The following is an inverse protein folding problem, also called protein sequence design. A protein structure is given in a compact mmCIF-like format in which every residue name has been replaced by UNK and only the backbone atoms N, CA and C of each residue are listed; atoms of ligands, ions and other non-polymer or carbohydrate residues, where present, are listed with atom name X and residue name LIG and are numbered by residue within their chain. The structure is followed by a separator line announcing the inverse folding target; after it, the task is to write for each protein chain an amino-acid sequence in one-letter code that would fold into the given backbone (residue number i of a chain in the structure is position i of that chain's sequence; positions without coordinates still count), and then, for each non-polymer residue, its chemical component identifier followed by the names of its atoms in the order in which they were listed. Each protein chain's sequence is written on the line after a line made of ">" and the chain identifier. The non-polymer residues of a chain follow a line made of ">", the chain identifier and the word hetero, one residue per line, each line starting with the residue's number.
data_IF_113499349889
#
_entry.id   IF_113499349889
#
_cell.length_a   1.000
_cell.length_b   1.000
_cell.length_c   1.000
_cell.angle_alpha   90.00
_cell.angle_beta   90.00
_cell.angle_gamma   90.00
#
_symmetry.space_group_name_H-M   'P 1'
#
loop_
_entity.id
_entity.type
_entity.pdbx_description
1 polymer ?
#
# COMPACT_ATOMS: atom_id res chain seq x y z
N UNK A 1 64.81 21.64 -53.80
CA UNK A 1 64.84 20.63 -52.87
C UNK A 1 63.98 20.32 -51.76
N UNK A 2 63.54 18.85 -51.14
CA UNK A 2 62.33 18.66 -50.66
C UNK A 2 62.96 18.16 -49.44
N UNK A 3 62.22 17.98 -48.50
CA UNK A 3 62.85 17.07 -47.47
C UNK A 3 61.55 16.52 -46.92
N UNK A 4 61.25 15.41 -47.05
CA UNK A 4 59.85 14.70 -46.67
C UNK A 4 60.46 14.06 -45.42
N UNK A 5 59.51 14.25 -44.13
CA UNK A 5 59.66 13.90 -42.87
C UNK A 5 58.12 12.64 -42.91
N UNK A 6 58.28 11.20 -43.01
CA UNK A 6 57.32 10.69 -42.93
C UNK A 6 57.02 10.24 -41.32
N UNK A 7 55.43 10.54 -41.31
CA UNK A 7 54.84 10.16 -39.89
C UNK A 7 54.74 9.01 -40.26
N UNK A 8 55.14 7.74 -39.95
CA UNK A 8 54.61 5.88 -39.31
C UNK A 8 53.67 6.47 -38.78
N UNK A 9 52.05 5.88 -39.18
CA UNK A 9 50.81 5.69 -38.36
C UNK A 9 50.93 4.16 -37.59
N UNK A 10 51.38 4.03 -36.22
CA UNK A 10 51.18 3.11 -35.06
C UNK A 10 49.35 2.88 -35.28
N UNK A 11 48.70 2.03 -35.87
CA UNK A 11 47.92 1.50 -35.46
C UNK A 11 48.11 0.70 -34.29
N UNK A 12 47.76 0.88 -33.22
CA UNK A 12 47.52 0.03 -31.71
C UNK A 12 45.91 -0.35 -31.98
N UNK A 13 46.07 -1.73 -32.31
CA UNK A 13 44.63 -2.40 -32.31
C UNK A 13 44.07 -1.90 -30.39
N UNK A 14 42.99 -1.41 -30.00
CA UNK A 14 42.40 -1.55 -29.21
C UNK A 14 41.59 -2.82 -29.28
N UNK A 15 42.16 -3.87 -28.50
CA UNK A 15 41.12 -4.77 -28.10
C UNK A 15 40.21 -4.34 -27.15
N UNK A 16 38.74 -4.12 -27.70
CA UNK A 16 37.98 -4.00 -26.83
C UNK A 16 37.04 -5.37 -26.39
N UNK A 17 38.40 -5.47 -24.83
CA UNK A 17 37.74 -6.37 -23.55
C UNK A 17 36.09 -5.88 -22.90
N UNK A 18 35.38 -6.72 -24.20
CA UNK A 18 33.86 -6.66 -23.49
C UNK A 18 33.93 -7.42 -21.92
N UNK A 19 34.39 -7.29 -21.41
CA UNK A 19 34.04 -7.34 -19.59
C UNK A 19 32.55 -7.40 -19.52
N UNK A 20 32.30 -8.39 -19.35
CA UNK A 20 31.01 -8.65 -19.05
C UNK A 20 30.42 -8.31 -17.81
N UNK A 21 29.93 -7.14 -17.65
CA UNK A 21 29.90 -6.84 -15.69
C UNK A 21 29.12 -8.19 -15.63
N UNK A 22 29.39 -8.73 -14.49
CA UNK A 22 28.52 -10.17 -14.17
C UNK A 22 27.51 -9.41 -13.18
N UNK A 23 26.53 -9.20 -13.76
CA UNK A 23 25.50 -8.72 -12.54
C UNK A 23 25.47 -9.20 -11.55
N UNK A 24 26.24 -8.40 -10.62
CA UNK A 24 26.15 -8.74 -9.28
C UNK A 24 24.29 -8.99 -8.84
N UNK A 25 24.08 -9.87 -7.91
CA UNK A 25 23.01 -10.74 -7.85
C UNK A 25 22.35 -9.02 -7.33
N UNK A 26 21.12 -8.89 -7.40
CA UNK A 26 20.20 -8.19 -6.65
C UNK A 26 20.11 -8.03 -5.27
N UNK A 27 20.19 -7.03 -4.45
CA UNK A 27 20.44 -6.57 -3.16
C UNK A 27 18.92 -7.47 -2.60
N UNK A 28 18.78 -8.22 -1.81
CA UNK A 28 17.74 -9.08 -1.37
C UNK A 28 16.58 -8.34 -1.04
N UNK A 29 14.92 -9.12 -0.55
CA UNK A 29 14.12 -8.38 -0.58
C UNK A 29 13.19 -7.68 -1.72
N UNK A 30 12.40 -7.20 -1.54
CA UNK A 30 11.03 -6.12 -2.28
C UNK A 30 11.03 -5.21 -1.78
N UNK A 31 11.13 -4.32 -2.81
CA UNK A 31 10.89 -3.19 -3.05
C UNK A 31 9.40 -2.73 -3.27
N UNK A 32 8.07 -1.79 -2.77
CA UNK A 32 6.82 -1.75 -2.92
C UNK A 32 6.66 -0.33 -3.14
N UNK A 33 6.23 0.49 -3.95
CA UNK A 33 6.49 1.79 -4.41
C UNK A 33 4.75 1.94 -5.17
N UNK A 34 5.26 3.55 -5.21
CA UNK A 34 3.88 4.12 -6.28
C UNK A 34 4.28 3.89 -7.65
N UNK A 35 3.35 3.73 -8.58
CA UNK A 35 3.23 4.13 -10.08
C UNK A 35 1.92 4.23 -11.10
N UNK A 36 2.28 5.19 -11.24
CA UNK A 36 0.86 5.34 -12.29
C UNK A 36 -0.34 5.36 -11.37
N UNK A 37 -0.23 6.08 -10.00
CA UNK A 37 -1.34 6.10 -9.02
C UNK A 37 -1.64 4.77 -8.20
N UNK A 38 -1.15 3.74 -8.37
CA UNK A 38 -1.51 2.34 -8.18
C UNK A 38 0.02 1.59 -7.21
N UNK A 39 -0.11 0.68 -6.26
CA UNK A 39 1.03 0.30 -5.52
C UNK A 39 1.47 -0.66 -6.79
N UNK A 40 2.88 -0.66 -6.78
CA UNK A 40 3.60 -1.96 -7.39
C UNK A 40 4.82 -2.32 -6.84
N UNK A 41 5.46 -3.49 -6.68
CA UNK A 41 6.70 -3.59 -6.36
C UNK A 41 7.47 -4.70 -7.04
N UNK A 42 9.04 -4.49 -6.79
CA UNK A 42 9.89 -5.01 -7.56
C UNK A 42 11.01 -5.81 -6.96
N UNK A 43 12.06 -6.55 -7.49
CA UNK A 43 12.93 -6.71 -6.79
C UNK A 43 14.08 -5.73 -6.14
N UNK A 44 15.20 -6.00 -5.65
CA UNK A 44 15.62 -5.03 -4.89
C UNK A 44 16.65 -4.09 -6.06
N UNK A 45 16.91 -4.32 -7.02
CA UNK A 45 17.57 -3.93 -8.20
C UNK A 45 16.24 -2.94 -8.87
N UNK A 46 15.29 -2.87 -8.66
CA UNK A 46 14.16 -2.16 -9.74
C UNK A 46 14.28 -3.27 -10.99
N UNK A 47 14.43 -4.08 -10.97
CA UNK A 47 13.65 -5.13 -11.82
C UNK A 47 13.07 -5.86 -11.71
N UNK A 48 12.06 -6.33 -12.69
CA UNK A 48 10.98 -7.11 -12.60
C UNK A 48 9.54 -6.65 -11.88
N UNK A 49 9.41 -5.19 -12.56
CA UNK A 49 8.20 -4.39 -11.82
C UNK A 49 6.88 -4.94 -12.05
N UNK A 50 6.20 -5.50 -10.95
CA UNK A 50 4.85 -5.98 -11.22
C UNK A 50 4.09 -4.94 -10.25
N UNK A 51 2.37 -4.42 -11.03
CA UNK A 51 1.22 -4.07 -10.28
C UNK A 51 0.72 -5.04 -9.48
N UNK A 52 0.61 -4.39 -8.14
CA UNK A 52 0.00 -5.40 -7.16
C UNK A 52 -1.19 -4.57 -6.76
N UNK A 53 -1.61 -3.40 -7.38
CA UNK A 53 -3.61 -2.90 -7.03
C UNK A 53 -3.79 -2.66 -8.45
N UNK A 54 -4.95 -2.56 -8.31
CA UNK A 54 -5.48 -2.30 -9.91
C UNK A 54 -7.11 -1.98 -9.76
N UNK A 55 -7.10 -0.60 -8.91
CA UNK A 55 -7.92 0.14 -9.18
C UNK A 55 -8.89 1.08 -9.82
N UNK A 56 -8.08 0.84 -11.27
CA UNK A 56 -8.44 1.34 -12.08
C UNK A 56 -8.17 3.18 -12.12
N UNK A 57 -7.78 3.40 -11.12
CA UNK A 57 -7.11 4.67 -10.96
C UNK A 57 -7.97 6.08 -10.87
N UNK A 58 -8.86 5.87 -10.41
CA UNK A 58 -9.57 6.54 -9.66
C UNK A 58 -9.36 7.40 -8.55
N UNK A 59 -8.61 6.57 -7.89
CA UNK A 59 -8.45 7.24 -6.65
C UNK A 59 -7.04 6.79 -6.44
N UNK A 60 -5.63 7.59 -5.72
CA UNK A 60 -4.44 7.51 -5.94
C UNK A 60 -4.30 6.93 -4.36
N UNK A 61 -3.47 5.87 -4.35
CA UNK A 61 -2.42 5.57 -3.94
C UNK A 61 -1.17 5.99 -3.50
N UNK A 62 -0.95 6.22 -2.23
CA UNK A 62 0.04 6.71 -1.16
C UNK A 62 0.95 5.65 -0.82
N UNK A 63 2.19 6.40 0.33
CA UNK A 63 2.47 5.74 1.29
C UNK A 63 2.33 3.98 1.40
N UNK A 64 3.13 3.62 0.33
CA UNK A 64 2.70 2.32 0.57
C UNK A 64 4.32 1.60 1.42
N UNK A 65 3.62 0.69 2.38
CA UNK A 65 4.69 0.11 3.52
C UNK A 65 4.76 -1.33 3.15
N UNK A 66 5.60 -2.25 3.19
CA UNK A 66 5.58 -3.53 3.69
C UNK A 66 6.33 -3.90 4.81
N UNK A 67 5.26 -5.18 5.31
CA UNK A 67 6.23 -6.17 6.75
C UNK A 67 7.20 -6.79 5.83
N UNK A 68 7.52 -7.83 6.77
CA UNK A 68 8.77 -8.96 6.23
C UNK A 68 7.91 -9.87 6.16
N UNK A 69 6.42 -10.12 6.67
CA UNK A 69 5.67 -11.50 5.72
C UNK A 69 5.33 -11.24 4.63
N UNK A 70 5.25 -9.86 4.20
CA UNK A 70 4.72 -9.46 2.50
C UNK A 70 3.23 -8.81 2.65
N UNK A 71 3.21 -8.82 3.80
CA UNK A 71 1.91 -7.78 4.15
C UNK A 71 1.92 -6.20 3.85
N UNK A 72 1.27 -5.49 2.58
CA UNK A 72 1.51 -4.48 2.28
C UNK A 72 0.46 -3.82 2.67
N UNK A 73 0.95 -2.44 3.48
CA UNK A 73 -0.18 -1.26 3.61
C UNK A 73 -0.08 -0.04 2.68
N UNK A 74 -1.26 0.26 2.29
CA UNK A 74 -1.02 1.61 1.66
C UNK A 74 -1.83 2.77 1.95
N UNK A 75 -2.18 4.17 1.63
CA UNK A 75 -3.12 4.98 1.79
C UNK A 75 -3.80 4.75 0.37
N UNK A 76 -4.72 5.37 0.82
CA UNK A 76 -5.90 5.30 -0.49
C UNK A 76 -6.80 6.18 -0.18
N UNK A 77 -7.26 7.63 -0.20
CA UNK A 77 -7.80 8.91 -0.04
C UNK A 77 -7.29 8.73 1.20
N UNK A 78 -8.19 8.88 2.78
CA UNK A 78 -7.78 8.59 4.74
C UNK A 78 -7.43 7.16 5.19
N UNK A 79 -8.11 6.32 3.84
CA UNK A 79 -7.70 5.14 4.13
C UNK A 79 -7.24 3.99 4.41
N UNK A 80 -6.11 3.00 5.00
CA UNK A 80 -5.91 2.61 5.17
C UNK A 80 -5.97 1.06 3.84
N UNK A 81 -5.68 0.61 3.49
CA UNK A 81 -5.82 -0.25 2.79
C UNK A 81 -4.76 -1.16 2.60
N UNK A 82 -4.92 -2.82 3.28
CA UNK A 82 -4.35 -4.04 3.56
C UNK A 82 -4.55 -5.09 2.16
N UNK A 83 -3.13 -4.81 1.77
CA UNK A 83 -3.46 -6.29 0.72
C UNK A 83 -2.10 -7.34 0.93
N UNK A 84 -2.12 -8.42 0.28
CA UNK A 84 -0.94 -9.35 -0.56
C UNK A 84 -0.28 -8.22 -1.62
N UNK A 85 0.59 -9.39 -1.19
CA UNK A 85 2.02 -8.79 -3.07
C UNK A 85 1.58 -9.66 -4.30
N UNK A 86 0.30 -10.18 -4.06
CA UNK A 86 -0.48 -10.99 -4.93
C UNK A 86 -1.74 -10.03 -5.81
N UNK A 87 -1.91 -8.72 -4.62
CA UNK A 87 -3.36 -7.64 -4.85
C UNK A 87 -4.53 -7.84 -4.50
N UNK A 88 -4.54 -9.27 -3.64
CA UNK A 88 -5.34 -9.87 -2.53
C UNK A 88 -5.78 -8.67 -1.78
N UNK A 89 -6.90 -7.47 -1.07
CA UNK A 89 -7.23 -6.82 -0.42
C UNK A 89 -7.41 -7.50 0.43
N UNK A 90 -6.94 -7.87 1.82
CA UNK A 90 -7.46 -8.35 3.06
C UNK A 90 -8.09 -7.49 3.75
N UNK A 91 -8.09 -5.96 3.87
CA UNK A 91 -9.34 -5.24 4.45
C UNK A 91 -9.32 -3.56 4.04
N UNK A 92 -9.89 -2.63 4.18
CA UNK A 92 -9.65 -1.28 4.25
C UNK A 92 -10.14 -0.97 5.57
N UNK A 93 -9.93 0.22 5.58
CA UNK A 93 -10.07 1.19 7.33
C UNK A 93 -10.22 2.40 7.36
N UNK A 94 -10.40 3.16 7.92
CA UNK A 94 -10.14 4.48 7.50
C UNK A 94 -9.43 5.01 8.85
N UNK A 95 -8.11 5.18 8.64
CA UNK A 95 -7.28 6.01 9.38
C UNK A 95 -7.55 7.24 10.38
N UNK A 96 -8.59 7.56 10.02
CA UNK A 96 -9.08 8.70 11.37
C UNK A 96 -8.68 9.99 11.40
N UNK A 97 -8.76 10.60 12.20
CA UNK A 97 -8.48 11.79 12.69
C UNK A 97 -7.62 12.62 13.80
N UNK A 98 -6.80 13.18 13.60
CA UNK A 98 -5.84 14.06 14.77
C UNK A 98 -6.65 14.99 15.36
N UNK A 99 -7.75 15.34 14.89
CA UNK A 99 -8.56 16.28 16.08
C UNK A 99 -10.02 16.15 15.28
N UNK A 100 -11.23 16.28 16.08
CA UNK A 100 -12.47 16.14 15.98
C UNK A 100 -12.51 17.11 14.04
N UNK A 101 -13.39 16.24 13.28
CA UNK A 101 -13.51 17.05 12.02
C UNK A 101 -14.79 18.23 12.22
N UNK A 102 -15.03 18.95 13.50
CA UNK A 102 -15.34 19.76 13.48
C UNK A 102 -14.36 21.14 13.84
N UNK A 103 -13.28 21.09 13.96
CA UNK A 103 -12.33 21.24 14.59
C UNK A 103 -11.15 21.69 13.55
N UNK A 104 -11.24 20.95 12.44
CA UNK A 104 -9.71 20.78 11.69
C UNK A 104 -9.95 20.27 10.17
N UNK A 105 -9.27 20.40 9.70
CA UNK A 105 -9.15 20.06 8.18
C UNK A 105 -8.12 18.70 8.13
N UNK A 106 -8.76 17.46 8.07
CA UNK A 106 -7.52 16.29 8.70
C UNK A 106 -6.99 15.47 7.60
N UNK A 107 -5.97 14.88 7.51
CA UNK A 107 -5.01 14.42 6.36
C UNK A 107 -4.46 13.45 7.22
N UNK A 108 -4.63 12.02 6.74
CA UNK A 108 -3.76 10.77 6.75
C UNK A 108 -2.11 10.99 5.68
N UNK A 109 -0.91 11.60 6.14
CA UNK A 109 0.02 11.71 5.60
C UNK A 109 0.99 10.49 5.06
N UNK A 110 1.37 9.55 6.25
CA UNK A 110 2.08 8.65 6.10
C UNK A 110 1.43 7.11 7.06
N UNK A 111 2.02 6.19 6.03
CA UNK A 111 1.79 4.87 7.24
C UNK A 111 2.96 3.89 7.03
N UNK A 112 3.12 3.14 8.00
CA UNK A 112 4.12 2.41 8.59
C UNK A 112 3.95 1.18 8.90
N UNK A 113 3.39 -0.38 8.37
CA UNK A 113 3.43 -1.55 9.07
C UNK A 113 4.49 -2.03 9.97
N UNK A 114 4.51 -2.41 11.15
CA UNK A 114 5.41 -3.01 12.10
C UNK A 114 6.23 -4.36 11.10
N UNK A 115 7.08 -4.68 11.60
CA UNK A 115 7.74 -5.82 10.71
C UNK A 115 7.24 -7.27 10.76
N UNK A 116 6.95 -7.43 12.14
CA UNK A 116 5.37 -9.06 12.02
C UNK A 116 4.02 -8.63 11.27
N UNK A 117 3.89 -7.28 10.45
CA UNK A 117 2.70 -6.90 10.02
C UNK A 117 0.93 -6.75 10.59
N UNK A 118 1.53 -6.81 12.34
CA UNK A 118 0.63 -6.75 13.06
C UNK A 118 0.28 -5.45 13.74
N UNK A 119 0.64 -4.37 13.53
CA UNK A 119 0.33 -2.63 14.05
C UNK A 119 0.73 -2.14 12.43
N UNK A 120 0.33 -0.71 12.96
CA UNK A 120 0.52 0.46 11.95
C UNK A 120 0.78 1.39 12.32
N UNK A 121 1.86 2.66 12.29
CA UNK A 121 2.00 3.92 12.79
C UNK A 121 1.26 4.64 11.54
N UNK A 122 0.31 5.58 11.88
CA UNK A 122 -0.11 6.32 11.20
C UNK A 122 0.38 8.20 10.99
N UNK A 123 0.75 8.62 10.33
CA UNK A 123 0.82 9.78 10.31
C UNK A 123 0.36 10.08 9.86
N UNK A 124 -0.34 11.31 10.54
CA UNK A 124 -1.46 12.37 10.81
C UNK A 124 -0.96 14.50 10.70
N UNK A 125 -1.98 14.83 10.13
CA UNK A 125 -1.93 16.41 9.41
C UNK A 125 -2.85 16.83 10.10
N UNK A 126 -3.31 17.78 10.69
CA UNK A 126 -4.21 18.49 10.51
C UNK A 126 -4.43 20.25 10.88
N UNK A 127 -5.12 20.87 9.69
CA UNK A 127 -5.23 22.45 9.88
C UNK A 127 -6.09 22.44 10.44
N UNK A 128 -5.96 23.71 11.37
CA UNK A 128 -6.24 23.88 12.81
C UNK A 128 -6.60 25.34 12.51
N UNK A 129 -8.01 26.10 12.72
CA UNK A 129 -8.32 27.69 13.25
C UNK A 129 -7.93 27.64 14.13
N UNK A 130 -7.21 28.93 14.18
CA UNK A 130 -6.78 30.14 15.73
C UNK A 130 -5.50 29.61 16.27
N UNK A 131 -4.47 29.78 15.28
CA UNK A 131 -3.05 30.32 15.83
C UNK A 131 -3.20 31.41 16.19
N UNK A 132 -1.85 31.70 17.44
CA UNK A 132 -1.69 33.05 18.12
C UNK A 132 -2.28 34.26 17.29
N UNK A 133 -2.42 34.20 16.15
CA UNK A 133 -2.93 35.59 15.55
C UNK A 133 -4.49 35.56 14.27
N UNK A 134 -4.92 34.97 14.91
CA UNK A 134 -6.18 34.45 14.01
C UNK A 134 -5.95 33.84 12.74
N UNK A 135 -4.37 33.38 12.51
CA UNK A 135 -3.81 32.36 11.60
C UNK A 135 -4.82 31.06 11.58
N UNK A 136 -4.04 30.33 10.05
CA UNK A 136 -3.68 28.61 9.96
C UNK A 136 -2.87 27.97 10.46
N UNK A 137 -2.78 27.06 11.62
CA UNK A 137 -1.62 26.20 11.92
C UNK A 137 -1.80 24.86 11.19
N UNK A 138 -1.03 24.34 10.98
CA UNK A 138 -0.62 22.86 10.71
C UNK A 138 -0.41 21.96 11.74
N UNK A 139 -0.99 21.22 12.54
CA UNK A 139 -0.51 20.51 13.59
C UNK A 139 -0.22 19.13 12.93
N UNK A 140 0.74 18.06 13.29
CA UNK A 140 1.05 16.91 13.41
C UNK A 140 0.73 15.77 14.57
N UNK A 141 0.60 14.59 14.04
CA UNK A 141 0.94 14.07 15.49
C UNK A 141 1.23 12.53 14.64
N UNK A 142 1.16 10.88 15.48
CA UNK A 142 1.54 9.98 15.29
C UNK A 142 0.30 9.32 16.33
N UNK A 143 -0.77 8.11 15.41
CA UNK A 143 -1.29 7.36 16.10
C UNK A 143 -0.91 6.21 16.31
N UNK A 144 -0.89 5.15 16.57
CA UNK A 144 -0.81 3.56 16.38
C UNK A 144 -1.87 2.54 16.41
N UNK A 145 -2.20 2.15 15.48
CA UNK A 145 -3.37 0.73 15.59
C UNK A 145 -2.77 -0.82 15.01
N UNK A 146 -3.17 -1.63 15.31
CA UNK A 146 -3.45 -2.64 15.05
C UNK A 146 -3.39 -2.63 13.45
N UNK A 147 -2.71 -3.36 12.82
CA UNK A 147 -2.71 -3.32 11.17
C UNK A 147 -4.20 -3.09 9.90
N UNK A 148 -4.68 -4.28 11.16
CA UNK A 148 -6.35 -4.68 10.22
C UNK A 148 -7.46 -4.05 10.68
N UNK A 149 -7.36 -3.01 11.65
CA UNK A 149 -8.39 -2.12 11.60
C UNK A 149 -8.00 -1.10 12.89
N UNK A 150 -8.42 0.22 13.17
CA UNK A 150 -8.66 1.05 14.24
C UNK A 150 -8.56 0.93 15.57
N UNK A 151 -7.63 0.39 15.83
CA UNK A 151 -7.05 0.49 17.42
C UNK A 151 -6.76 1.43 18.09
N UNK A 152 -6.52 1.94 19.25
CA UNK A 152 -5.66 2.87 19.81
C UNK A 152 -4.66 1.88 21.18
N UNK A 153 -3.22 1.55 20.76
CA UNK A 153 -2.46 1.29 21.10
C UNK A 153 -1.62 1.93 21.91
N UNK A 154 -1.61 3.51 21.82
CA UNK A 154 -1.17 4.16 22.72
C UNK A 154 -1.55 5.57 22.80
N UNK A 155 -1.68 6.87 23.14
CA UNK A 155 -2.02 7.64 23.23
C UNK A 155 -1.21 8.66 21.71
N UNK A 156 -1.92 9.21 21.18
CA UNK A 156 -1.43 10.37 20.37
C UNK A 156 -0.27 11.21 20.84
N UNK A 157 0.59 10.74 19.76
CA UNK A 157 2.18 11.51 19.93
C UNK A 157 1.79 12.87 18.96
N UNK A 158 1.03 13.77 19.35
CA UNK A 158 1.09 15.49 19.10
C UNK A 158 2.64 16.09 18.58
N UNK A 159 3.02 16.49 18.06
CA UNK A 159 4.05 17.43 17.34
C UNK A 159 5.06 15.90 16.56
N UNK A 160 4.65 14.57 16.49
CA UNK A 160 5.51 13.42 16.11
C UNK A 160 5.03 13.21 15.00
N UNK A 161 6.34 13.17 13.81
CA UNK A 161 5.35 12.43 13.06
C UNK A 161 6.82 11.13 12.40
N UNK A 162 6.79 11.01 10.95
CA UNK A 162 7.52 10.49 9.98
C UNK A 162 7.54 8.98 10.88
N UNK A 163 6.83 8.44 11.74
CA UNK A 163 7.27 7.44 12.75
C UNK A 163 7.64 5.86 11.90
N UNK A 164 8.51 5.48 12.03
CA UNK A 164 8.59 4.45 11.34
C UNK A 164 9.14 3.11 12.03
N UNK A 165 8.66 2.03 12.03
CA UNK A 165 9.20 0.51 12.57
C UNK A 165 10.67 0.07 12.71
N UNK A 166 11.24 0.15 13.97
CA UNK A 166 12.54 -0.53 13.86
C UNK A 166 12.57 -1.57 14.53
N UNK A 167 11.35 -1.93 15.71
CA UNK A 167 11.31 -3.16 15.94
C UNK A 167 9.86 -3.24 16.27
N UNK A 168 9.18 -4.53 16.66
CA UNK A 168 7.69 -4.75 16.37
C UNK A 168 6.77 -3.88 17.73
N UNK A 169 7.67 -3.19 18.33
CA UNK A 169 7.64 -2.21 19.63
C UNK A 169 7.60 -1.11 19.79
N UNK A 170 8.52 -0.73 18.86
CA UNK A 170 9.54 0.95 19.27
C UNK A 170 9.89 1.30 17.54
N UNK A 171 9.43 2.39 17.28
CA UNK A 171 9.80 3.21 16.45
C UNK A 171 10.77 4.39 16.60
N UNK A 172 11.10 4.62 15.37
CA UNK A 172 12.16 6.11 15.34
C UNK A 172 11.19 7.06 14.40
N UNK A 173 11.38 8.37 14.92
CA UNK A 173 9.98 9.71 14.52
C UNK A 173 10.63 10.91 14.91
N UNK A 174 10.13 11.39 13.80
CA UNK A 174 10.27 12.96 14.04
C UNK A 174 9.80 13.66 15.14
N UNK A 175 10.62 14.55 15.59
CA UNK A 175 9.63 15.47 16.87
C UNK A 175 9.96 17.00 16.18
N UNK A 176 8.51 17.57 15.87
CA UNK A 176 8.41 19.13 15.40
C UNK A 176 7.97 20.15 16.87
N UNK A 177 8.01 19.42 17.94
CA UNK A 177 7.57 19.85 19.05
C UNK A 177 8.55 21.62 19.75
N UNK A 178 9.88 21.24 19.13
CA UNK A 178 10.59 22.54 18.88
C UNK A 178 10.70 23.31 17.24
N UNK A 179 11.31 24.35 17.36
CA UNK A 179 11.37 25.10 16.48
C UNK A 179 12.84 24.42 15.46
N UNK A 180 13.21 22.99 15.49
CA UNK A 180 14.02 22.34 14.83
C UNK A 180 13.43 21.32 15.29
N UNK A 181 13.12 20.29 13.86
CA UNK A 181 12.95 19.44 14.23
C UNK A 181 14.07 18.12 14.28
N UNK A 182 13.65 17.36 15.24
CA UNK A 182 14.97 16.24 15.90
C UNK A 182 14.54 14.70 16.21
N UNK A 183 15.56 13.91 15.93
CA UNK A 183 15.40 12.47 15.97
C UNK A 183 14.98 11.73 17.11
N UNK A 184 13.79 10.95 17.04
CA UNK A 184 13.27 10.99 18.82
C UNK A 184 12.88 8.81 18.67
N UNK A 185 13.31 8.51 19.45
CA UNK A 185 12.46 6.93 20.14
C UNK A 185 11.29 7.04 20.96
N UNK A 186 10.65 6.41 20.51
CA UNK A 186 9.32 5.99 21.15
C UNK A 186 9.21 4.10 21.33
N UNK A 187 8.86 3.51 22.31
CA UNK A 187 8.04 2.34 22.30
C UNK A 187 6.65 2.75 23.12
N UNK A 188 5.63 1.39 22.73
CA UNK A 188 4.49 1.46 22.93
C UNK A 188 3.90 1.74 23.94
N UNK A 189 5.02 1.26 25.21
CA UNK A 189 5.24 1.14 26.42
C UNK A 189 5.82 1.91 27.31
N UNK A 190 6.58 3.07 26.62
CA UNK A 190 7.23 4.84 27.02
C UNK A 190 5.63 5.34 27.48
N UNK A 191 5.68 6.55 28.36
CA UNK A 191 5.28 7.38 28.56
C UNK A 191 5.13 8.74 27.84
N UNK A 192 6.40 8.81 27.40
CA UNK A 192 6.62 9.72 26.09
C UNK A 192 8.11 9.17 25.37
N UNK A 193 7.95 10.19 24.13
CA UNK A 193 8.76 9.73 23.32
C UNK A 193 10.36 10.15 24.14
N UNK A 194 11.77 9.66 23.59
CA UNK A 194 13.02 10.56 23.53
C UNK A 194 13.28 11.03 22.55
N UNK A 195 14.11 12.32 22.51
CA UNK A 195 14.97 12.67 21.42
C UNK A 195 16.63 12.04 21.44
N UNK A 196 17.01 11.71 20.46
CA UNK A 196 17.82 10.76 20.77
C UNK A 196 18.98 11.91 19.57
N UNK A 197 18.53 12.45 19.03
CA UNK A 197 19.96 13.44 18.57
C UNK A 197 19.22 14.90 17.56
N UNK A 198 19.57 15.73 17.59
CA UNK A 198 19.38 16.96 16.84
C UNK A 198 20.61 17.51 15.86
N UNK A 199 20.02 18.63 14.59
CA UNK A 199 21.23 18.76 13.73
C UNK A 199 22.36 19.42 14.60
N UNK A 200 21.83 20.07 15.52
CA UNK A 200 23.03 20.90 16.48
C UNK A 200 24.09 20.41 17.02
N UNK A 201 24.07 19.06 17.35
CA UNK A 201 24.26 17.67 17.88
C UNK A 201 24.93 17.22 17.19
N UNK A 202 25.21 17.09 15.85
CA UNK A 202 26.01 16.91 14.54
C UNK A 202 26.85 17.99 14.07
N UNK A 203 26.25 19.10 13.94
CA UNK A 203 26.95 19.69 13.25
C UNK A 203 26.82 21.28 13.86
N UNK A 204 27.52 21.21 14.92
CA UNK A 204 27.49 22.18 16.24
C UNK A 204 28.22 23.58 15.51
N UNK A 205 28.71 23.93 14.44
CA UNK A 205 29.43 24.71 13.68
C UNK A 205 28.62 25.30 12.38
N UNK A 206 27.33 24.59 12.55
CA UNK A 206 26.72 25.28 11.15
C UNK A 206 25.30 26.06 11.97
N UNK A 207 24.38 26.43 10.91
CA UNK A 207 23.10 26.98 11.03
C UNK A 207 22.21 25.66 11.24
N UNK A 208 21.66 25.83 12.37
CA UNK A 208 20.84 24.47 12.60
C UNK A 208 19.64 24.63 11.36
N UNK A 209 19.56 23.03 10.89
CA UNK A 209 18.76 22.68 10.24
C UNK A 209 17.44 21.47 10.14
N UNK A 210 16.80 21.42 9.75
CA UNK A 210 15.52 20.07 10.15
C UNK A 210 15.88 18.53 9.72
N UNK A 211 15.79 17.82 10.56
CA UNK A 211 16.60 16.77 10.55
C UNK A 211 15.01 15.54 9.94
N UNK A 212 14.85 14.92 9.04
CA UNK A 212 13.77 14.26 8.87
C UNK A 212 13.97 13.20 7.86
N UNK A 213 12.50 12.41 8.06
CA UNK A 213 12.43 10.87 7.48
C UNK A 213 13.54 9.90 8.08
N UNK A 214 13.57 9.30 9.25
CA UNK A 214 14.72 8.86 9.53
C UNK A 214 14.42 7.46 8.97
N UNK A 215 15.38 6.32 8.50
CA UNK A 215 15.44 5.16 8.45
C UNK A 215 16.90 4.09 8.96
N UNK A 216 16.31 3.34 9.91
CA UNK A 216 17.23 2.83 10.23
C UNK A 216 17.40 1.29 9.62
N UNK A 217 19.03 1.16 9.48
CA UNK A 217 18.84 -0.15 8.93
C UNK A 217 18.57 -1.13 9.65
N UNK A 218 18.74 -2.56 8.94
CA UNK A 218 17.81 -3.95 10.01
C UNK A 218 18.79 -4.15 10.98
N UNK A 219 20.32 -3.98 10.72
CA UNK A 219 20.83 -4.26 11.81
C UNK A 219 21.14 -3.12 12.86
N UNK A 220 20.86 -2.26 12.93
CA UNK A 220 20.68 -1.22 13.32
C UNK A 220 22.36 -0.30 13.18
N UNK A 221 22.58 -0.43 12.17
CA UNK A 221 24.16 0.02 12.38
C UNK A 221 24.14 1.50 11.46
N UNK A 222 23.43 1.90 10.99
CA UNK A 222 23.34 2.61 9.64
C UNK A 222 21.58 3.06 10.32
N UNK A 223 22.03 4.75 10.28
CA UNK A 223 20.51 5.80 9.93
C UNK A 223 21.12 6.41 8.83
N UNK A 224 19.44 6.16 7.81
CA UNK A 224 19.62 7.51 7.38
C UNK A 224 18.87 8.62 7.36
N UNK A 225 18.92 9.96 7.28
CA UNK A 225 18.24 11.37 7.47
C UNK A 225 18.23 12.15 6.57
N UNK A 226 17.11 12.52 6.19
CA UNK A 226 17.39 14.19 5.23
C UNK A 226 17.65 15.09 6.21
N UNK A 227 18.37 16.28 5.85
CA UNK A 227 18.90 17.05 6.59
C UNK A 227 18.26 18.54 5.29
N UNK A 228 17.94 19.38 5.97
CA UNK A 228 17.17 21.02 5.25
C UNK A 228 16.03 20.77 4.92
N UNK A 229 15.91 21.90 3.81
CA UNK A 229 14.12 22.39 3.89
C UNK A 229 13.95 21.81 2.64
N UNK A 230 13.02 22.15 1.94
CA UNK A 230 12.02 21.58 0.75
C UNK A 230 12.68 21.25 -0.35
N UNK A 231 13.51 22.81 -0.60
CA UNK A 231 14.43 23.08 -2.27
C UNK A 231 15.93 22.29 -2.30
N UNK A 232 16.47 22.46 -0.49
CA UNK A 232 18.24 21.88 -0.84
C UNK A 232 18.24 21.15 0.45
N UNK A 233 17.47 19.95 0.18
CA UNK A 233 17.63 18.26 1.16
C UNK A 233 18.44 17.84 0.68
N UNK A 234 19.54 17.24 2.01
CA UNK A 234 20.81 16.19 1.65
C UNK A 234 20.78 15.25 2.05
N UNK A 235 20.70 14.26 1.78
CA UNK A 235 20.63 12.55 2.40
C UNK A 235 22.26 12.36 3.00
N UNK A 236 22.01 12.57 4.23
CA UNK A 236 23.04 11.74 5.40
C UNK A 236 22.86 10.56 5.59
N UNK A 237 24.03 10.01 5.39
CA UNK A 237 24.46 8.27 5.85
C UNK A 237 24.86 8.76 7.16
N UNK A 238 24.70 7.86 8.33
CA UNK A 238 25.20 7.27 9.21
C UNK A 238 26.02 6.31 10.10
N UNK A 239 26.82 6.58 10.75
CA UNK A 239 27.16 5.47 11.52
C UNK A 239 26.63 4.85 12.95
N UNK A 240 25.78 4.23 13.62
CA UNK A 240 25.22 4.13 14.40
C UNK A 240 26.10 3.25 15.51
N UNK A 241 26.31 3.74 16.95
CA UNK A 241 27.19 3.07 17.79
C UNK A 241 25.97 2.93 18.64
N UNK A 242 26.01 1.38 19.47
CA UNK A 242 24.77 1.26 20.41
C UNK A 242 23.29 0.57 19.56
N UNK A 243 22.21 0.45 20.32
CA UNK A 243 21.24 -0.79 19.80
C UNK A 243 20.12 0.14 20.13
N UNK A 244 19.49 0.93 18.64
CA UNK A 244 18.56 1.69 19.00
C UNK A 244 17.00 1.23 19.24
N UNK A 245 17.16 -0.08 19.03
CA UNK A 245 15.75 -1.14 19.18
C UNK A 245 15.27 -1.33 20.39
N UNK A 246 16.32 -1.44 21.67
CA UNK A 246 16.13 -1.72 22.95
C UNK A 246 16.70 0.04 23.82
N UNK A 247 17.45 0.87 23.49
CA UNK A 247 17.89 1.52 24.03
C UNK A 247 17.76 3.17 23.41
N UNK A 248 18.25 3.59 24.06
CA UNK A 248 19.35 5.28 23.57
C UNK A 248 20.33 5.13 23.41
N UNK A 249 20.80 4.70 22.04
CA UNK A 249 22.07 5.18 21.21
C UNK A 249 23.07 5.95 21.73
N UNK A 250 24.73 6.20 21.50
CA UNK A 250 25.51 7.59 21.00
C UNK A 250 24.98 8.06 20.26
N UNK A 251 24.85 9.40 20.02
CA UNK A 251 24.38 10.12 19.27
C UNK A 251 25.69 9.63 17.40
N UNK A 252 24.84 9.48 16.40
CA UNK A 252 25.40 9.07 15.58
C UNK A 252 26.31 9.95 15.20
N UNK A 253 27.36 8.86 14.16
CA UNK A 253 28.36 9.45 13.09
C UNK A 253 28.24 9.99 11.49
N UNK A 254 28.40 11.22 11.51
CA UNK A 254 27.98 11.50 9.89
C UNK A 254 29.54 10.54 8.76
N UNK A 255 28.59 9.46 8.42
CA UNK A 255 29.43 8.54 7.16
C UNK A 255 29.67 9.15 6.10
N UNK A 256 28.25 9.83 5.49
CA UNK A 256 28.62 10.44 4.10
C UNK A 256 27.58 11.29 4.13
N UNK A 257 27.59 12.23 3.02
CA UNK A 257 26.48 13.59 3.14
C UNK A 257 26.13 13.41 1.46
N UNK A 258 25.40 13.06 1.18
CA UNK A 258 24.78 12.75 -0.15
C UNK A 258 24.39 14.25 -0.58
N UNK A 259 24.78 15.36 -1.37
CA UNK A 259 24.32 16.50 -1.71
C UNK A 259 23.25 16.70 -3.23
N UNK A 260 22.41 17.80 -2.83
CA UNK A 260 21.43 17.75 -4.30
C UNK A 260 22.82 17.81 -5.03
N UNK A 261 22.97 17.02 -6.32
CA UNK A 261 23.53 17.55 -7.55
C UNK A 261 21.79 17.93 -8.84
N UNK A 262 22.11 19.35 -8.68
CA UNK A 262 21.08 20.38 -9.97
C UNK A 262 19.51 19.77 -8.90
N UNK A 263 18.27 19.98 -9.40
CA UNK A 263 16.96 20.23 -8.86
C UNK A 263 16.44 19.38 -8.10
N UNK A 264 17.45 18.31 -8.29
CA UNK A 264 16.95 16.89 -7.27
C UNK A 264 16.42 16.85 -6.14
N UNK A 265 15.24 16.77 -5.08
CA UNK A 265 15.38 16.44 -3.81
C UNK A 265 15.20 15.17 -3.37
N UNK A 266 15.71 15.16 -2.78
CA UNK A 266 15.66 13.78 -1.59
C UNK A 266 14.37 13.14 -1.30
N UNK A 267 13.80 12.08 -1.50
CA UNK A 267 12.47 12.05 -0.82
C UNK A 267 12.82 10.71 -0.57
N UNK A 268 11.69 9.90 0.67
CA UNK A 268 11.59 8.72 0.99
C UNK A 268 12.53 7.63 1.22
N UNK A 269 13.71 8.05 1.38
CA UNK A 269 14.87 6.89 1.75
C UNK A 269 14.10 5.23 2.59
N UNK A 270 14.80 4.69 2.29
CA UNK A 270 14.55 2.62 2.39
C UNK A 270 16.11 2.42 2.58
N UNK A 271 16.30 1.31 3.14
CA UNK A 271 18.15 0.65 3.48
C UNK A 271 17.15 -0.81 3.34
N UNK A 272 17.40 -1.36 2.31
CA UNK A 272 18.09 -2.72 1.99
C UNK A 272 18.16 -3.88 3.40
N UNK A 273 17.47 -4.74 3.07
CA UNK A 273 17.37 -5.73 4.16
C UNK A 273 18.74 -6.59 4.34
N UNK A 274 19.71 -6.22 3.70
CA UNK A 274 21.03 -6.80 3.66
C UNK A 274 21.76 -5.45 4.62
N UNK A 275 21.17 -3.95 4.56
CA UNK A 275 21.77 -3.19 5.17
C UNK A 275 23.13 -2.70 4.35
N UNK A 276 23.17 -2.93 3.06
CA UNK A 276 24.24 -2.69 2.08
C UNK A 276 23.65 -1.33 1.23
N UNK A 277 22.71 -1.62 0.28
CA UNK A 277 22.07 -0.59 -0.62
C UNK A 277 20.59 0.23 -0.15
N UNK A 278 20.66 1.29 -0.73
CA UNK A 278 19.89 2.57 -0.06
C UNK A 278 18.97 2.41 -1.18
N UNK A 279 17.26 2.68 -0.83
CA UNK A 279 16.69 3.34 -2.13
C UNK A 279 16.15 4.85 -1.88
N UNK A 280 15.81 5.68 -2.56
CA UNK A 280 14.94 6.59 -2.40
C UNK A 280 14.68 7.76 -3.55
N UNK A 281 13.77 8.37 -3.21
CA UNK A 281 12.23 9.49 -4.35
C UNK A 281 13.69 10.36 -5.17
N UNK A 282 13.63 10.63 -6.13
CA UNK A 282 14.50 12.20 -6.79
C UNK A 282 13.15 12.56 -7.93
N UNK A 283 13.66 13.53 -8.41
CA UNK A 283 13.30 13.82 -10.05
C UNK A 283 13.05 12.78 -10.49
N UNK A 284 12.40 12.11 -11.94
CA UNK A 284 12.24 11.07 -12.70
C UNK A 284 11.95 9.85 -11.98
N UNK A 285 12.26 9.42 -10.56
CA UNK A 285 11.72 8.04 -10.22
C UNK A 285 12.75 7.60 -8.74
N UNK A 286 12.46 6.60 -8.55
CA UNK A 286 13.39 5.85 -7.60
C UNK A 286 14.47 4.96 -8.03
N UNK A 287 15.59 6.08 -7.16
CA UNK A 287 17.29 5.75 -7.20
C UNK A 287 17.67 4.60 -6.08
N UNK A 288 18.19 3.72 -6.94
CA UNK A 288 19.18 2.87 -5.93
C UNK A 288 20.84 2.81 -5.94
N UNK A 289 20.84 2.74 -5.04
CA UNK A 289 22.73 2.83 -4.69
C UNK A 289 22.67 1.56 -3.80
N UNK A 290 24.02 0.81 -4.21
CA UNK A 290 24.34 -0.40 -3.99
C UNK A 290 25.47 -0.72 -2.57
N UNK A 291 25.84 0.13 -2.31
CA UNK A 291 26.88 0.50 -1.43
C UNK A 291 27.06 1.27 -0.53
N UNK A 292 26.30 1.14 0.62
CA UNK A 292 26.07 2.63 1.98
C UNK A 292 27.62 2.47 2.17
N UNK A 293 28.45 2.17 2.30
CA UNK A 293 29.73 1.85 2.57
C UNK A 293 30.32 3.22 1.98
N UNK A 294 30.19 3.38 0.53
CA UNK A 294 30.98 3.51 -0.17
C UNK A 294 30.36 5.69 -0.69
N UNK A 295 30.79 6.74 -0.54
CA UNK A 295 30.22 7.87 -0.21
C UNK A 295 30.00 8.51 -1.91
N UNK A 296 30.68 7.82 -2.83
CA UNK A 296 30.43 8.28 -3.61
C UNK A 296 29.17 8.06 -4.57
N UNK A 297 28.63 8.88 -5.38
CA UNK A 297 27.46 9.21 -5.96
C UNK A 297 27.41 8.55 -7.54
N UNK A 298 28.61 7.89 -7.68
CA UNK A 298 28.71 7.18 -9.36
C UNK A 298 27.80 6.14 -9.45
N UNK A 299 27.69 5.37 -8.09
CA UNK A 299 27.20 3.74 -8.41
C UNK A 299 25.22 3.81 -7.70
N UNK A 300 25.63 5.15 -7.60
CA UNK A 300 23.36 5.67 -8.04
C UNK A 300 22.83 5.77 -9.20
N UNK A 301 21.64 4.99 -9.26
CA UNK A 301 21.34 5.29 -10.68
C UNK A 301 19.47 4.99 -10.79
N UNK A 302 19.23 5.71 -11.82
CA UNK A 302 17.86 6.01 -11.77
C UNK A 302 17.34 4.19 -11.55
N UNK A 303 16.62 3.65 -10.98
CA UNK A 303 16.26 2.23 -10.79
C UNK A 303 14.42 1.85 -11.44
N UNK A 304 14.08 3.06 -11.09
CA UNK A 304 11.87 2.65 -11.27
C UNK A 304 11.42 4.05 -11.82
N UNK A 305 12.33 4.15 -12.79
CA UNK A 305 11.38 5.21 -13.60
C UNK A 305 9.92 5.36 -13.46
N UNK A 306 9.72 7.01 -12.92
CA UNK A 306 8.19 7.23 -12.39
C UNK A 306 7.62 7.00 -11.26
N UNK A 307 8.35 5.54 -10.58
CA UNK A 307 7.82 5.26 -9.19
C UNK A 307 8.59 6.64 -8.13
N UNK A 308 7.48 5.91 -7.22
CA UNK A 308 7.86 7.15 -5.78
C UNK A 308 7.79 6.13 -4.80
N UNK A 309 7.60 7.09 -3.31
CA UNK A 309 7.16 6.68 -2.03
C UNK A 309 7.82 4.95 -2.00
N UNK A 310 9.09 4.74 -1.82
CA UNK A 310 10.01 3.52 -2.38
C UNK A 310 9.76 2.90 -0.57
N UNK A 311 9.36 1.71 0.15
CA UNK A 311 9.37 1.02 1.15
C UNK A 311 10.18 -0.74 0.77
N UNK A 312 11.66 -0.63 1.16
CA UNK A 312 12.17 -1.57 1.07
C UNK A 312 12.11 -2.97 2.22
N UNK A 313 11.14 -4.16 2.03
CA UNK A 313 10.69 -5.11 3.03
C UNK A 313 11.89 -5.78 2.74
N UNK A 314 12.57 -7.00 3.97
CA UNK A 314 13.27 -8.37 3.65
C UNK A 314 12.32 -9.50 3.41
N UNK A 315 11.07 -9.11 2.97
CA UNK A 315 9.95 -10.20 2.18
C UNK A 315 10.78 -10.72 0.80
N UNK A 316 11.03 -11.82 0.46
CA UNK A 316 10.98 -12.56 -0.70
C UNK A 316 10.31 -11.79 -1.77
N UNK A 317 11.05 -11.76 -2.91
CA UNK A 317 10.27 -11.12 -4.44
C UNK A 317 9.53 -12.70 -4.58
N UNK A 318 8.23 -12.45 -4.73
CA UNK A 318 7.66 -13.11 -5.34
C UNK A 318 6.39 -13.06 -6.54
N UNK A 319 6.95 -13.83 -7.70
CA UNK A 319 5.62 -13.30 -8.44
C UNK A 319 4.57 -13.76 -8.60
N UNK A 320 3.50 -13.07 -8.31
CA UNK A 320 2.32 -13.47 -8.33
C UNK A 320 1.81 -14.98 -9.38
N UNK A 321 1.33 -15.61 -9.17
CA UNK A 321 0.68 -16.78 -10.18
C UNK A 321 -0.13 -16.23 -10.70
N UNK A 322 -0.34 -15.43 -11.97
CA UNK A 322 -1.20 -14.24 -12.25
C UNK A 322 -2.58 -15.86 -12.30
N UNK A 323 -3.37 -15.15 -11.01
CA UNK A 323 -5.22 -16.00 -10.56
C UNK A 323 -5.46 -15.32 -11.76
N UNK A 324 -6.17 -16.98 -12.71
CA UNK A 324 -7.01 -16.66 -14.05
C UNK A 324 -7.77 -15.45 -13.72
N UNK A 325 -8.25 -14.77 -14.52
CA UNK A 325 -9.07 -13.36 -14.48
C UNK A 325 -10.30 -13.92 -13.57
N UNK A 326 -10.10 -13.69 -12.33
CA UNK A 326 -10.65 -13.35 -11.27
C UNK A 326 -10.60 -12.87 -10.46
N UNK A 327 -10.88 -11.98 -10.10
CA UNK A 327 -10.75 -10.63 -8.84
C UNK A 327 -11.45 -11.34 -7.76
N UNK A 328 -11.00 -11.29 -6.58
CA UNK A 328 -11.33 -11.80 -5.48
C UNK A 328 -12.70 -11.40 -4.87
N UNK A 329 -13.91 -11.89 -5.46
CA UNK A 329 -15.15 -11.16 -5.51
C UNK A 329 -15.55 -11.17 -3.71
N UNK A 330 -15.42 -10.43 -3.08
CA UNK A 330 -15.37 -10.40 -1.41
C UNK A 330 -16.61 -11.02 -0.97
N UNK A 331 -16.51 -11.88 -0.27
CA UNK A 331 -17.60 -13.18 -0.54
C UNK A 331 -18.38 -12.35 -0.03
N UNK A 332 -19.75 -12.66 -1.05
CA UNK A 332 -20.95 -12.26 -0.66
C UNK A 332 -22.34 -12.66 0.32
N UNK A 333 -22.43 -12.55 1.04
CA UNK A 333 -23.29 -13.13 1.83
C UNK A 333 -23.94 -13.90 1.51
N UNK A 334 -25.02 -15.12 2.04
CA UNK A 334 -25.61 -15.74 1.27
C UNK A 334 -27.26 -15.83 2.28
N UNK A 335 -28.31 -15.95 1.29
CA UNK A 335 -29.85 -16.10 1.61
C UNK A 335 -30.07 -16.80 2.18
N UNK A 336 -30.42 -16.25 3.39
CA UNK A 336 -31.28 -17.24 4.40
C UNK A 336 -33.03 -17.67 4.31
N UNK A 337 -33.41 -18.83 3.78
CA UNK A 337 -34.73 -18.44 2.79
C UNK A 337 -35.76 -18.96 4.64
N UNK A 338 -36.55 -18.49 4.59
CA UNK A 338 -37.58 -18.82 5.96
C UNK A 338 -39.05 -19.48 5.19
N UNK A 339 -39.09 -19.23 4.23
CA UNK A 339 -40.51 -20.11 3.61
C UNK A 339 -39.93 -19.89 2.11
N UNK A 340 -39.87 -21.38 1.25
CA UNK A 340 -39.66 -21.62 -0.21
C UNK A 340 -40.79 -20.63 -0.91
N UNK A 341 -40.23 -20.04 -1.82
CA UNK A 341 -41.51 -19.93 -2.73
C UNK A 341 -42.45 -21.37 -3.59
N UNK A 342 -43.88 -20.61 -3.61
CA UNK A 342 -44.72 -21.98 -4.61
C UNK A 342 -45.23 -21.77 -5.46
N UNK A 343 -45.71 -22.76 -6.36
CA UNK A 343 -46.57 -22.51 -7.47
C UNK A 343 -48.10 -22.46 -7.00
N UNK A 344 -48.77 -21.62 -7.14
CA UNK A 344 -50.32 -21.60 -7.16
C UNK A 344 -51.22 -21.72 -8.75
N UNK A 345 -52.04 -21.77 -8.73
CA UNK A 345 -53.17 -22.02 -9.39
C UNK A 345 -53.62 -23.55 -10.22
N UNK A 346 -54.70 -24.18 -10.63
CA UNK A 346 -54.71 -25.10 -11.04
C UNK A 346 -53.88 -26.03 -12.43
N UNK A 347 -53.21 -26.70 -12.38
CA UNK A 347 -52.03 -27.48 -13.49
C UNK A 347 -52.68 -28.18 -14.57
N UNK A 348 -53.69 -27.32 -15.08
CA UNK A 348 -54.73 -27.53 -16.30
C UNK A 348 -54.24 -26.94 -17.52
N UNK A 349 -54.71 -27.23 -18.78
CA UNK A 349 -54.52 -25.72 -19.82
C UNK A 349 -55.09 -25.31 -19.92
N UNK A 350 -54.89 -24.06 -20.30
CA UNK A 350 -55.42 -22.80 -20.26
C UNK A 350 -55.46 -22.04 -19.60
N UNK A 351 -55.15 -22.56 -18.11
CA UNK A 351 -55.00 -22.18 -16.57
C UNK A 351 -54.14 -21.03 -16.36
N UNK A 352 -54.13 -20.40 -15.77
CA UNK A 352 -53.03 -19.14 -15.12
C UNK A 352 -52.09 -20.15 -13.77
N UNK A 353 -50.68 -20.47 -14.03
CA UNK A 353 -50.15 -20.43 -12.57
C UNK A 353 -49.78 -19.40 -11.95
N UNK A 354 -49.67 -19.09 -10.97
CA UNK A 354 -48.78 -17.89 -10.13
C UNK A 354 -47.13 -18.23 -9.57
N UNK A 355 -46.56 -17.58 -9.36
CA UNK A 355 -45.18 -17.74 -8.75
C UNK A 355 -45.45 -17.33 -7.09
N UNK A 356 -45.47 -17.43 -5.58
CA UNK A 356 -45.25 -16.73 -4.61
C UNK A 356 -43.80 -16.45 -4.21
N UNK A 357 -43.58 -15.10 -4.06
CA UNK A 357 -42.44 -14.68 -3.50
C UNK A 357 -40.83 -15.64 -2.44
N UNK A 358 -41.70 -16.24 -1.12
CA UNK A 358 -41.42 -17.30 -0.41
C UNK A 358 -41.25 -15.57 0.25
N UNK A 359 -40.38 -16.15 2.08
CA UNK A 359 -40.14 -15.39 3.22
C UNK A 359 -38.54 -15.80 3.13
N UNK A 360 -37.74 -14.72 3.51
CA UNK A 360 -36.39 -14.46 3.91
C UNK A 360 -35.91 -13.37 4.71
N UNK A 361 -34.91 -14.34 5.55
CA UNK A 361 -34.43 -13.45 6.92
C UNK A 361 -34.12 -12.10 6.59
N UNK A 362 -33.35 -11.89 5.20
CA UNK A 362 -32.94 -10.52 4.42
C UNK A 362 -33.59 -10.53 3.09
N UNK A 363 -34.77 -9.21 3.35
CA UNK A 363 -35.62 -9.17 2.01
C UNK A 363 -35.11 -8.82 0.57
N UNK A 364 -35.17 -10.10 -0.44
CA UNK A 364 -34.20 -9.88 -1.37
C UNK A 364 -34.82 -8.19 -2.41
N UNK A 365 -34.02 -7.30 -3.09
CA UNK A 365 -34.18 -6.59 -3.56
C UNK A 365 -34.95 -6.55 -4.87
N UNK A 366 -34.66 -7.42 -5.68
CA UNK A 366 -34.50 -8.36 -7.09
C UNK A 366 -35.13 -9.80 -6.80
N UNK A 367 -36.53 -9.60 -8.41
CA UNK A 367 -36.42 -11.59 -8.21
C UNK A 367 -36.69 -11.78 -9.61
N UNK A 368 -36.16 -12.57 -10.04
CA UNK A 368 -36.26 -13.02 -11.32
C UNK A 368 -36.56 -14.43 -11.81
N UNK A 369 -37.42 -14.47 -13.34
CA UNK A 369 -38.70 -15.98 -13.13
C UNK A 369 -38.19 -16.53 -14.71
N UNK A 370 -38.08 -17.22 -14.32
CA UNK A 370 -37.85 -18.27 -15.52
C UNK A 370 -38.42 -19.68 -16.06
N UNK A 371 -39.50 -19.88 -16.33
CA UNK A 371 -40.79 -21.21 -16.68
C UNK A 371 -39.92 -21.83 -17.54
N UNK A 372 -39.74 -22.81 -17.14
CA UNK A 372 -39.77 -23.86 -17.78
C UNK A 372 -40.68 -25.49 -18.15
N UNK A 373 -40.43 -26.34 -19.30
CA UNK A 373 -40.91 -27.41 -18.90
C UNK A 373 -40.29 -28.52 -19.24
N UNK A 374 -40.55 -29.30 -18.63
CA UNK A 374 -39.45 -30.14 -18.18
C UNK A 374 -38.28 -29.32 -17.77
N UNK A 375 -37.13 -29.86 -18.16
CA UNK A 375 -35.78 -28.93 -18.11
C UNK A 375 -35.37 -27.74 -19.33
N UNK A 376 -36.51 -27.60 -20.09
CA UNK A 376 -35.77 -26.71 -21.11
C UNK A 376 -36.86 -25.61 -20.54
N UNK A 377 -36.08 -24.48 -20.89
CA UNK A 377 -36.93 -23.18 -20.82
C UNK A 377 -38.01 -22.86 -21.77
N UNK A 378 -38.98 -22.02 -21.56
CA UNK A 378 -39.67 -21.68 -22.24
C UNK A 378 -39.43 -20.32 -22.86
N UNK A 379 -39.36 -19.80 -23.89
CA UNK A 379 -38.68 -19.04 -24.83
C UNK A 379 -39.92 -17.87 -23.54
N UNK A 380 -39.33 -16.58 -23.64
CA UNK A 380 -39.81 -15.47 -23.09
C UNK A 380 -40.22 -15.16 -21.95
N UNK A 381 -40.94 -16.79 -21.13
CA UNK A 381 -41.53 -16.67 -19.91
C UNK A 381 -40.81 -16.41 -18.53
N UNK A 382 -40.89 -15.03 -18.48
CA UNK A 382 -39.85 -14.72 -17.21
C UNK A 382 -41.27 -13.38 -16.14
N UNK A 383 -41.97 -13.66 -16.66
CA UNK A 383 -43.19 -13.17 -15.73
C UNK A 383 -43.61 -14.19 -14.40
N UNK A 384 -44.20 -13.66 -13.11
CA UNK A 384 -44.23 -14.48 -12.23
C UNK A 384 -45.68 -15.39 -12.65
N UNK A 385 -46.50 -14.88 -13.47
CA UNK A 385 -47.54 -14.97 -13.96
C UNK A 385 -46.90 -16.31 -15.17
N UNK A 386 -48.12 -17.53 -15.53
CA UNK A 386 -47.86 -18.26 -16.99
C UNK A 386 -48.80 -18.74 -17.08
N UNK A 387 -49.55 -18.73 -18.24
CA UNK A 387 -50.88 -18.98 -18.55
C UNK A 387 -50.00 -20.39 -19.33
N UNK A 388 -50.58 -21.56 -18.92
CA UNK A 388 -50.44 -23.04 -19.29
C UNK A 388 -50.75 -23.42 -20.84
N UNK A 389 -50.09 -23.79 -22.12
CA UNK A 389 -50.68 -23.39 -22.81
C UNK A 389 -50.55 -25.36 -23.44
N UNK A 390 -51.62 -25.71 -24.29
CA UNK A 390 -51.28 -26.92 -24.76
C UNK A 390 -50.30 -27.48 -25.20
N UNK A 391 -48.92 -27.05 -25.70
CA UNK A 391 -47.62 -28.19 -25.24
C UNK A 391 -46.87 -28.31 -24.05
N UNK A 392 -47.80 -27.76 -22.69
CA UNK A 392 -47.56 -28.10 -21.46
C UNK A 392 -48.28 -29.16 -20.77
N UNK A 393 -49.22 -29.82 -21.90
CA UNK A 393 -50.09 -31.30 -21.36
C UNK A 393 -49.54 -32.32 -21.45
N UNK A 394 -49.50 -32.84 -20.02
CA UNK A 394 -48.72 -34.30 -19.66
C UNK A 394 -47.53 -33.97 -19.41
N UNK A 395 -46.92 -32.99 -19.11
CA UNK A 395 -45.39 -32.69 -19.02
C UNK A 395 -45.69 -31.41 -17.27
N UNK A 396 -44.43 -31.33 -16.31
CA UNK A 396 -44.16 -30.50 -15.37
C UNK A 396 -44.03 -29.61 -15.81
N UNK A 397 -44.56 -28.27 -14.90
CA UNK A 397 -43.78 -26.90 -15.31
C UNK A 397 -42.83 -26.93 -14.11
N UNK A 398 -41.79 -26.15 -14.48
CA UNK A 398 -40.86 -25.59 -13.38
C UNK A 398 -40.93 -23.99 -13.24
N UNK A 399 -40.38 -23.36 -12.14
CA UNK A 399 -40.20 -22.18 -12.67
C UNK A 399 -38.32 -22.13 -11.78
N UNK A 400 -37.92 -21.79 -12.16
CA UNK A 400 -36.33 -20.97 -11.88
C UNK A 400 -36.55 -19.64 -11.35
N UNK A 401 -36.99 -19.49 -10.34
CA UNK A 401 -36.59 -17.88 -9.07
C UNK A 401 -35.17 -17.81 -8.90
N UNK A 402 -34.80 -16.51 -9.57
CA UNK A 402 -33.24 -16.07 -8.95
C UNK A 402 -33.69 -14.93 -7.80
N UNK A 403 -33.21 -14.88 -6.75
CA UNK A 403 -33.24 -14.04 -5.58
C UNK A 403 -31.78 -13.03 -5.89
N UNK A 404 -32.10 -11.88 -5.85
CA UNK A 404 -30.66 -10.87 -5.65
C UNK A 404 -30.91 -9.96 -4.99
N UNK A 405 -29.91 -9.34 -3.95
CA UNK A 405 -29.28 -8.21 -3.07
C UNK A 405 -27.86 -7.96 -3.55
N UNK A 406 -27.58 -6.72 -3.61
CA UNK A 406 -26.46 -5.94 -3.17
C UNK A 406 -25.47 -6.46 -2.48
N UNK A 407 -24.50 -6.88 -2.16
CA UNK A 407 -23.51 -7.74 -1.25
C UNK A 407 -24.05 -9.45 -0.65
N UNK A 408 -24.93 -9.75 -1.70
CA UNK A 408 -25.25 -10.82 -1.41
C UNK A 408 -24.91 -12.04 -2.74
N UNK A 409 -24.67 -13.17 -2.65
CA UNK A 409 -24.74 -14.24 -3.25
C UNK A 409 -26.11 -14.75 -3.73
N UNK A 410 -26.28 -14.38 -5.33
CA UNK A 410 -27.68 -14.55 -6.28
C UNK A 410 -27.98 -16.34 -5.49
N UNK A 411 -29.31 -16.49 -5.01
CA UNK A 411 -29.96 -17.75 -4.61
C UNK A 411 -30.72 -17.55 -5.71
N UNK A 412 -30.95 -19.73 -6.20
CA UNK A 412 -31.97 -19.77 -7.09
C UNK A 412 -32.57 -21.56 -6.29
N UNK A 413 -33.97 -21.15 -6.74
CA UNK A 413 -34.88 -22.00 -5.80
C UNK A 413 -35.89 -22.58 -7.56
N UNK A 414 -35.69 -23.27 -7.40
CA UNK A 414 -36.71 -24.01 -8.67
C UNK A 414 -38.09 -24.75 -7.98
N UNK A 415 -38.93 -24.34 -8.31
CA UNK A 415 -40.50 -24.96 -7.95
C UNK A 415 -41.07 -25.62 -8.91
N UNK A 416 -41.75 -26.93 -8.91
CA UNK A 416 -42.37 -27.51 -9.73
C UNK A 416 -43.89 -27.85 -9.69
N UNK A 417 -44.29 -28.24 -10.61
CA UNK A 417 -45.97 -28.19 -10.66
C UNK A 417 -45.88 -30.04 -10.46
N UNK A 418 -47.48 -30.18 -10.02
CA UNK A 418 -48.26 -31.44 -10.20
C UNK A 418 -48.04 -31.73 -12.36
N UNK A 419 -47.92 -32.47 -12.48
CA UNK A 419 -48.51 -32.78 -13.82
C UNK A 419 -49.44 -32.11 -14.62
N UNK A 420 -49.07 -31.68 -15.91
CA UNK A 420 -50.71 -30.72 -16.47
C UNK A 420 -51.86 -31.58 -17.10
N UNK A 421 -53.05 -31.17 -16.65
CA UNK A 421 -54.09 -32.05 -16.56
C UNK A 421 -54.39 -31.40 -18.56
#
# INVERSE_FOLDING_TARGET
>A
MAVIVSAALIATGMLATSATMANAAPAPGTIVFIKNKEVWMAKGDGTGQIQVSNSGQILEYRSPTMADDGTILALKSNDVVRMKTDGTILNTWPAGTLFPPSEAQNSTQKVHVSPDGKKVALGLAAIVSGGGFGGWDIAYGTQFSASHQRTNLSPTRLYYKDAKWISNNRVIMVNDETSQESIALFSLTDGAPTTWFDDSDIFPSDYPLDQIEPELSADGTRLVTLRGYMSDRELIVYTVTGNARTGIPAKPTVKCVLGSGGDNKFENPTISSNNKALAWEMSGGIWIKNDLNNCATSDARLAIPGGSDPSWSKAAYKVPKKASNSSPKAAKKKFKVVKKPKIKGKAKVSKTLKVTKGKWKKKPTKFKYQWLRGKKKIKAATKVKYKVKKADRRKKLRVKVTVKRNGFANKKITVTTKKIR
#
